data_IF_964976102103
#
_entry.id   IF_964976102103
#
_cell.length_a   1.000
_cell.length_b   1.000
_cell.length_c   1.000
_cell.angle_alpha   90.00
_cell.angle_beta   90.00
_cell.angle_gamma   90.00
#
_symmetry.space_group_name_H-M   'P 1'
#
loop_
_entity.id
_entity.type
_entity.pdbx_description
1 polymer ?
#
# COMPACT_ATOMS: atom_id res chain seq x y z
N UNK A 1 10.44 17.15 -10.35
CA UNK A 1 10.60 16.74 -9.31
C UNK A 1 9.47 17.25 -8.25
N UNK A 2 8.26 18.01 -8.60
CA UNK A 2 7.32 18.44 -7.67
C UNK A 2 6.47 17.80 -6.93
N UNK A 3 6.43 16.62 -7.06
CA UNK A 3 5.46 15.48 -6.42
C UNK A 3 6.93 15.14 -5.35
N UNK A 4 8.19 15.24 -5.16
CA UNK A 4 8.72 14.46 -4.04
C UNK A 4 9.11 15.61 -3.31
N UNK A 5 9.16 16.97 -3.48
CA UNK A 5 9.52 18.08 -2.41
C UNK A 5 8.10 18.56 -1.53
N UNK A 6 7.28 18.38 -2.52
CA UNK A 6 5.55 18.47 -1.07
C UNK A 6 5.51 16.40 -0.83
N UNK A 7 5.70 16.55 0.10
CA UNK A 7 4.92 14.76 0.25
C UNK A 7 4.03 14.71 -0.16
N UNK A 8 3.96 13.84 -1.17
CA UNK A 8 2.80 13.35 -1.60
C UNK A 8 1.94 12.41 -0.77
N UNK A 9 1.34 12.49 0.25
CA UNK A 9 0.98 11.25 1.29
C UNK A 9 -0.42 10.78 -0.31
N UNK A 10 -0.60 9.64 0.80
CA UNK A 10 -1.28 8.62 0.32
C UNK A 10 -2.91 9.58 -0.06
N UNK A 11 -3.03 10.16 0.77
CA UNK A 11 -3.90 11.24 0.54
C UNK A 11 -4.06 12.10 -0.11
N UNK A 12 -2.99 12.78 -0.80
CA UNK A 12 -2.98 14.02 -1.46
C UNK A 12 -3.16 13.38 -3.21
N UNK A 13 -2.49 12.42 -3.27
CA UNK A 13 -2.81 11.83 -4.70
C UNK A 13 -4.50 11.08 -4.97
N UNK A 14 -4.79 10.37 -3.73
CA UNK A 14 -6.36 10.39 -4.03
C UNK A 14 -6.89 11.68 -4.26
N UNK A 15 -7.02 12.50 -3.38
CA UNK A 15 -7.90 13.98 -3.95
C UNK A 15 -7.29 14.42 -5.34
N UNK A 16 -6.05 14.43 -5.85
CA UNK A 16 -5.47 14.27 -6.69
C UNK A 16 -6.59 13.59 -8.22
N UNK A 17 -6.52 12.31 -7.94
CA UNK A 17 -7.52 11.54 -8.62
C UNK A 17 -8.75 11.93 -8.59
N UNK A 18 -8.97 11.94 -7.75
CA UNK A 18 -11.12 12.54 -7.38
C UNK A 18 -10.90 13.71 -7.78
N UNK A 19 -10.03 14.57 -8.09
CA UNK A 19 -10.08 16.36 -8.55
C UNK A 19 -10.45 15.96 -10.11
N UNK A 20 -9.01 15.55 -10.89
CA UNK A 20 -9.00 14.95 -12.34
C UNK A 20 -10.49 14.32 -12.36
N UNK A 21 -10.85 13.56 -12.06
CA UNK A 21 -12.21 12.52 -12.52
C UNK A 21 -13.55 14.15 -12.77
N UNK A 22 -13.54 15.04 -11.59
CA UNK A 22 -14.55 16.29 -11.50
C UNK A 22 -14.12 16.57 -12.46
N UNK A 23 -12.90 17.46 -13.00
CA UNK A 23 -12.11 18.18 -14.12
C UNK A 23 -12.60 17.52 -15.36
N UNK A 24 -13.03 16.09 -15.66
CA UNK A 24 -13.60 15.43 -16.55
C UNK A 24 -12.44 14.93 -17.36
N UNK A 25 -11.54 14.42 -16.68
CA UNK A 25 -10.58 13.32 -17.17
C UNK A 25 -11.07 12.27 -17.51
N UNK A 26 -10.55 11.20 -19.00
CA UNK A 26 -11.37 10.10 -19.26
C UNK A 26 -10.84 8.75 -18.28
N UNK A 27 -11.97 8.00 -18.60
CA UNK A 27 -12.19 6.82 -17.42
C UNK A 27 -10.94 6.08 -17.61
N UNK A 28 -10.87 5.38 -19.00
CA UNK A 28 -9.72 5.51 -19.66
C UNK A 28 -7.91 5.74 -18.83
N UNK A 29 -8.29 6.73 -18.79
CA UNK A 29 -7.27 7.56 -18.30
C UNK A 29 -7.02 7.60 -16.65
N UNK A 30 -7.57 7.55 -16.05
CA UNK A 30 -7.89 7.28 -14.54
C UNK A 30 -7.77 5.70 -14.43
N UNK A 31 -8.19 4.81 -15.11
CA UNK A 31 -7.99 3.59 -14.95
C UNK A 31 -6.15 2.88 -15.01
N UNK A 32 -5.82 4.16 -16.09
CA UNK A 32 -4.25 3.58 -16.68
C UNK A 32 -3.22 3.86 -15.54
N UNK A 33 -4.03 5.38 -14.78
CA UNK A 33 -3.27 5.51 -13.79
C UNK A 33 -3.38 4.45 -12.55
N UNK A 34 -4.58 4.23 -11.85
CA UNK A 34 -4.69 3.27 -10.89
C UNK A 34 -4.23 2.25 -11.62
N UNK A 35 -4.13 1.33 -12.45
CA UNK A 35 -3.28 0.11 -12.97
C UNK A 35 -1.87 0.23 -13.23
N UNK A 36 -1.17 1.18 -13.08
CA UNK A 36 -0.03 1.52 -13.01
C UNK A 36 0.79 1.27 -11.70
N UNK A 37 2.10 1.05 -12.14
CA UNK A 37 3.11 0.46 -10.80
C UNK A 37 4.25 1.84 -11.13
N UNK A 38 3.96 2.84 -10.33
CA UNK A 38 4.84 4.19 -10.31
C UNK A 38 6.20 4.58 -9.57
N UNK A 39 6.58 3.13 -8.79
CA UNK A 39 7.76 2.90 -8.54
C UNK A 39 8.79 1.93 -8.56
N UNK A 40 7.85 0.74 -9.46
CA UNK A 40 7.95 -0.31 -10.17
C UNK A 40 8.70 -1.42 -8.94
N UNK A 41 7.84 -1.62 -8.02
CA UNK A 41 8.20 -2.40 -7.02
C UNK A 41 7.02 -3.29 -6.86
N UNK A 42 6.40 -3.15 -8.27
CA UNK A 42 4.84 -4.51 -8.68
C UNK A 42 3.96 -4.42 -7.96
N UNK A 43 3.53 -3.17 -7.49
CA UNK A 43 2.66 -3.15 -7.03
C UNK A 43 1.65 -1.99 -7.54
N UNK A 44 0.53 -2.13 -7.92
CA UNK A 44 -0.53 -1.19 -8.75
C UNK A 44 -0.60 -0.14 -7.78
N UNK A 45 -1.02 1.51 -8.32
CA UNK A 45 -1.62 2.84 -7.69
C UNK A 45 -2.73 2.16 -6.89
N UNK A 46 -3.52 1.31 -7.17
CA UNK A 46 -4.55 1.28 -6.55
C UNK A 46 -4.39 0.37 -5.58
N UNK A 47 -3.93 -0.59 -5.60
CA UNK A 47 -3.24 -1.01 -4.32
C UNK A 47 -2.78 -0.77 -3.27
N UNK A 48 -1.53 0.02 -3.66
CA UNK A 48 -1.05 1.25 -2.45
C UNK A 48 -2.08 2.34 -1.85
N UNK A 49 -2.98 2.57 -2.21
CA UNK A 49 -3.36 3.82 -2.36
C UNK A 49 -4.79 3.31 -1.31
N UNK A 50 -5.38 2.12 -1.70
CA UNK A 50 -6.84 1.49 -1.52
C UNK A 50 -6.87 0.36 -0.49
N UNK A 51 -5.72 -0.39 -0.65
CA UNK A 51 -5.45 -1.73 0.23
C UNK A 51 -4.53 -1.10 0.78
N UNK A 52 -2.62 -0.88 0.74
CA UNK A 52 -1.58 -1.02 1.17
C UNK A 52 -1.38 0.08 2.24
N UNK A 53 -2.22 1.16 2.02
CA UNK A 53 -1.85 2.43 2.81
C UNK A 53 -0.34 2.68 2.28
N UNK A 54 0.39 2.56 1.73
CA UNK A 54 1.75 2.87 1.02
C UNK A 54 2.07 4.09 0.30
N UNK A 55 3.66 4.54 0.47
CA UNK A 55 3.24 5.83 -0.22
C UNK A 55 3.93 5.24 -2.01
N UNK A 56 2.79 5.70 -2.65
CA UNK A 56 3.22 4.66 -4.19
C UNK A 56 4.28 5.90 -5.07
N UNK A 57 5.29 6.15 -4.41
CA UNK A 57 6.29 7.37 -5.04
C UNK A 57 7.58 6.74 -4.11
N UNK A 58 7.79 5.79 -3.57
CA UNK A 58 8.47 5.20 -2.76
C UNK A 58 8.84 3.36 -2.59
N UNK A 59 9.65 2.53 -2.96
CA UNK A 59 9.20 1.35 -3.40
C UNK A 59 9.33 0.98 -1.95
N UNK A 60 8.31 -0.11 -1.70
CA UNK A 60 8.01 -0.92 -0.23
C UNK A 60 8.69 -1.75 0.23
N UNK A 61 9.64 -0.85 1.40
CA UNK A 61 10.73 -1.60 2.15
C UNK A 61 10.41 -3.13 2.60
N UNK A 62 10.24 -3.71 1.68
CA UNK A 62 9.76 -5.33 2.59
C UNK A 62 9.05 -5.23 3.95
N UNK A 63 7.94 -4.81 4.09
CA UNK A 63 6.66 -4.94 5.03
C UNK A 63 6.67 -6.13 5.55
N UNK A 64 7.13 -6.82 6.32
CA UNK A 64 6.47 -7.69 6.83
C UNK A 64 5.08 -8.08 6.50
N UNK A 65 4.97 -9.30 5.80
CA UNK A 65 3.72 -10.25 5.54
C UNK A 65 2.60 -9.69 6.86
N UNK A 66 1.60 -9.13 6.08
CA UNK A 66 0.54 -8.76 7.32
C UNK A 66 0.41 -10.08 8.51
N UNK A 67 1.24 -9.86 9.86
CA UNK A 67 0.96 -10.93 10.71
C UNK A 67 -0.54 -11.37 10.64
N UNK A 68 -0.81 -13.12 9.61
CA UNK A 68 -2.21 -13.73 10.56
C UNK A 68 -1.63 -13.69 11.79
N UNK A 69 -3.28 -13.56 11.91
CA UNK A 69 -3.33 -13.58 13.47
C UNK A 69 -2.98 -14.97 14.03
N UNK A 70 -2.00 -15.13 15.05
CA UNK A 70 -1.54 -16.30 15.32
C UNK A 70 -2.48 -16.29 16.66
N UNK A 71 -3.41 -17.07 16.34
CA UNK A 71 -4.52 -17.50 17.46
C UNK A 71 -3.37 -18.27 18.28
N UNK A 72 -2.95 -17.76 19.40
CA UNK A 72 -3.05 -17.83 20.93
C UNK A 72 -3.49 -19.52 21.11
N UNK A 73 -2.59 -20.42 21.79
CA UNK A 73 -3.28 -21.58 22.55
C UNK A 73 -2.60 -21.21 24.07
N UNK A 74 -3.31 -20.77 24.63
CA UNK A 74 -3.21 -20.94 25.87
C UNK A 74 -1.67 -21.40 26.74
N UNK A 75 -1.51 -20.89 27.38
CA UNK A 75 -0.63 -21.19 28.96
C UNK A 75 -1.12 -22.38 29.34
N UNK A 76 0.42 -23.37 29.08
CA UNK A 76 0.92 -24.15 30.55
C UNK A 76 2.37 -24.43 30.54
N UNK A 77 2.89 -24.57 31.24
CA UNK A 77 4.37 -24.72 31.39
C UNK A 77 4.76 -26.40 31.95
N UNK A 78 6.22 -26.29 31.38
CA UNK A 78 7.21 -27.65 31.89
C UNK A 78 6.87 -28.81 32.20
N UNK A 79 7.54 -29.32 31.21
CA UNK A 79 8.15 -31.05 31.77
C UNK A 79 9.20 -31.62 30.60
N UNK A 80 10.82 -31.17 31.22
CA UNK A 80 11.42 -32.37 30.55
C UNK A 80 12.06 -33.56 31.02
N UNK A 81 11.57 -34.48 30.24
CA UNK A 81 11.95 -35.74 29.84
C UNK A 81 13.35 -35.99 29.13
N UNK A 82 14.15 -36.03 29.70
CA UNK A 82 15.17 -37.21 29.13
C UNK A 82 15.05 -38.60 29.12
N UNK A 83 15.76 -39.19 27.82
CA UNK A 83 15.62 -40.68 27.62
C UNK A 83 17.13 -41.01 27.65
#
# INVERSE_FOLDING_TARGET
>A
KILADSEASPQFIKSLLAQAAIDGASPQVLEYFLSSDIDSDGRTLAQELFQDQTNPLEPDTLQPPPKAQVLSPSLQPDLEWEI
#
